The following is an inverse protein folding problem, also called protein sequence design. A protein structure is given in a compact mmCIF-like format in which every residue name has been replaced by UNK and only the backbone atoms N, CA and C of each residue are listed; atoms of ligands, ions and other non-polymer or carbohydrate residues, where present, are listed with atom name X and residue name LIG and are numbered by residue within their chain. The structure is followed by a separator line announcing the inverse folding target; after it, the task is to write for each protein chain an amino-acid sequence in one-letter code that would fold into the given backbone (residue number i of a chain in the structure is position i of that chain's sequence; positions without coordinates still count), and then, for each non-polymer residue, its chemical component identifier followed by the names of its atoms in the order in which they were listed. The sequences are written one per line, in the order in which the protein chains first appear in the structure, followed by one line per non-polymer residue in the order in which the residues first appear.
data_IF_479107485248
#
_entry.id   IF_479107485248
#
_cell.length_a   1.000
_cell.length_b   1.000
_cell.length_c   1.000
_cell.angle_alpha   90.00
_cell.angle_beta   90.00
_cell.angle_gamma   90.00
#
_symmetry.space_group_name_H-M   'P 1'
#
loop_
_entity.id
_entity.type
_entity.pdbx_description
1 polymer ?
#
# COMPACT_ATOMS: atom_id res chain seq x y z
N UNK A 1 -0.58 5.31 -7.27
CA UNK A 1 -1.06 5.15 -6.33
C UNK A 1 0.44 3.62 -5.76
N UNK A 2 0.92 3.84 -4.56
CA UNK A 2 2.15 2.93 -3.84
C UNK A 2 1.36 1.76 -2.84
N UNK A 3 1.77 0.73 -2.46
CA UNK A 3 1.82 -0.30 -1.88
C UNK A 3 2.75 -0.73 -1.59
N UNK A 4 3.05 -0.48 -0.23
CA UNK A 4 4.33 -1.34 0.34
C UNK A 4 4.54 -2.49 1.04
N UNK A 5 4.86 -3.73 0.62
CA UNK A 5 4.47 -5.04 0.88
C UNK A 5 5.94 -5.80 1.65
N UNK A 6 5.30 -6.64 2.25
CA UNK A 6 7.17 -7.91 2.65
C UNK A 6 7.28 -8.81 1.19
N UNK A 7 7.96 -9.69 1.15
CA UNK A 7 8.37 -10.93 0.55
C UNK A 7 6.63 -11.52 0.22
N UNK A 8 6.01 -12.14 1.52
CA UNK A 8 5.11 -13.13 1.06
C UNK A 8 3.79 -12.41 0.86
N UNK A 9 3.86 -10.79 1.22
CA UNK A 9 2.79 -9.92 0.69
C UNK A 9 2.90 -10.00 -1.09
N UNK A 10 4.16 -9.84 -1.52
CA UNK A 10 4.74 -9.88 -3.11
C UNK A 10 4.31 -10.87 -3.68
N UNK A 11 4.42 -11.84 -2.91
CA UNK A 11 4.61 -13.01 -3.40
C UNK A 11 2.76 -13.39 -3.70
N UNK A 12 2.46 -13.52 -2.97
CA UNK A 12 0.57 -13.28 -3.06
C UNK A 12 -0.05 -12.84 -3.45
N UNK A 13 0.06 -11.40 -4.01
CA UNK A 13 -0.27 -10.45 -4.66
C UNK A 13 -0.33 -11.00 -6.04
N UNK A 14 0.84 -10.88 -6.57
CA UNK A 14 2.01 -10.88 -8.21
C UNK A 14 1.72 -12.18 -8.17
N UNK A 15 1.06 -13.29 -7.55
CA UNK A 15 0.57 -14.90 -8.56
C UNK A 15 -0.32 -14.51 -9.29
N UNK A 16 -1.38 -13.57 -9.22
CA UNK A 16 -2.28 -13.50 -9.63
C UNK A 16 -2.42 -12.08 -10.90
N UNK A 17 -3.04 -12.68 -12.22
CA UNK A 17 -2.84 -11.69 -13.07
C UNK A 17 -3.94 -10.52 -12.55
N UNK A 18 -4.74 -10.16 -11.48
CA UNK A 18 -5.61 -9.31 -11.27
C UNK A 18 -4.74 -9.28 -9.89
N UNK A 19 -4.31 -8.15 -9.69
CA UNK A 19 -3.77 -7.75 -7.88
C UNK A 19 -4.75 -7.41 -7.10
N UNK A 20 -4.64 -8.29 -6.21
CA UNK A 20 -6.03 -8.05 -5.05
C UNK A 20 -5.20 -7.88 -3.97
N UNK A 21 -5.65 -6.27 -3.52
CA UNK A 21 -4.80 -5.90 -2.42
C UNK A 21 -6.04 -6.32 -1.36
N UNK A 22 -5.98 -7.33 0.07
CA UNK A 22 -6.97 -7.76 1.20
C UNK A 22 -7.33 -6.11 2.11
N UNK A 23 -8.74 -6.07 2.14
CA UNK A 23 -8.94 -5.07 2.88
C UNK A 23 -8.72 -5.87 4.68
N UNK A 24 -7.81 -5.48 5.32
CA UNK A 24 -7.48 -6.74 6.51
C UNK A 24 -7.31 -5.11 7.41
N UNK A 25 -7.70 -5.48 9.01
CA UNK A 25 -7.29 -4.70 9.78
C UNK A 25 -5.72 -4.77 9.82
N UNK A 26 -5.40 -3.58 10.07
CA UNK A 26 -3.69 -3.61 10.25
C UNK A 26 -3.20 -3.43 11.79
N UNK A 27 -2.20 -4.07 12.44
CA UNK A 27 -2.02 -4.21 13.56
C UNK A 27 -1.58 -2.80 13.95
N UNK A 28 -1.26 -1.55 14.96
CA UNK A 28 -2.16 -2.29 16.02
C UNK A 28 -3.94 -1.52 15.12
N UNK A 29 -4.89 -2.41 16.17
CA UNK A 29 -6.97 -2.14 15.50
C UNK A 29 -7.37 -1.05 15.92
N UNK A 30 -6.45 -0.10 16.19
CA UNK A 30 -6.37 1.77 16.05
C UNK A 30 -6.59 2.24 14.87
N UNK A 31 -6.44 1.73 13.80
CA UNK A 31 -6.89 1.84 12.29
C UNK A 31 -8.04 0.77 11.93
N UNK A 32 -8.85 1.67 10.63
CA UNK A 32 -10.12 1.42 10.33
C UNK A 32 -10.07 0.13 9.36
N UNK A 33 -10.43 -1.33 9.04
CA UNK A 33 -10.33 -2.17 8.27
C UNK A 33 -9.94 -2.04 6.86
N UNK A 34 -8.73 -2.13 6.16
CA UNK A 34 -8.78 -1.80 4.62
C UNK A 34 -7.78 -2.08 3.93
N UNK A 35 -7.64 -2.02 2.78
CA UNK A 35 -6.38 -1.79 2.19
C UNK A 35 -6.18 -0.28 2.22
N UNK A 36 -4.45 -0.41 1.99
CA UNK A 36 -3.70 1.07 2.49
C UNK A 36 -2.38 1.02 1.28
N UNK A 37 -2.11 2.20 0.91
CA UNK A 37 -1.97 2.94 -0.26
C UNK A 37 -1.67 4.09 0.44
N UNK A 38 -0.27 4.75 -0.96
CA UNK A 38 0.16 5.82 -0.72
C UNK A 38 0.27 6.70 -1.61
N UNK A 39 1.19 8.06 -1.78
CA UNK A 39 1.73 8.76 -2.99
C UNK A 39 2.85 9.14 -2.60
N UNK A 40 4.26 8.43 -1.52
CA UNK A 40 4.89 8.75 -1.21
C UNK A 40 5.63 8.14 -2.15
N UNK A 41 6.91 8.54 -2.38
CA UNK A 41 8.00 7.59 -3.50
C UNK A 41 8.75 7.20 -2.49
N UNK A 42 9.53 5.95 -3.10
CA UNK A 42 10.47 4.74 -2.00
C UNK A 42 11.43 5.78 -1.97
N UNK A 43 12.12 6.77 -2.28
CA UNK A 43 12.68 7.54 -2.37
C UNK A 43 12.53 8.55 -0.98
N UNK A 44 11.45 8.67 -0.50
CA UNK A 44 11.51 9.75 0.59
C UNK A 44 11.85 9.25 1.69
N UNK A 45 12.48 10.35 2.44
CA UNK A 45 13.25 10.31 4.00
C UNK A 45 12.34 9.85 4.75
N UNK A 46 12.64 8.43 6.19
CA UNK A 46 11.93 8.45 7.07
C UNK A 46 10.61 7.58 6.52
N UNK A 47 10.54 7.01 5.40
CA UNK A 47 9.10 6.72 4.70
C UNK A 47 8.26 5.38 5.71
N UNK A 48 9.44 4.64 6.47
CA UNK A 48 8.62 3.81 7.30
C UNK A 48 8.00 4.25 8.40
N UNK A 49 8.89 5.17 9.30
CA UNK A 49 7.98 6.28 9.75
C UNK A 49 6.77 7.00 9.61
N UNK A 50 6.82 8.38 8.55
CA UNK A 50 5.99 8.37 8.03
C UNK A 50 4.83 7.70 8.29
N UNK A 51 4.53 6.50 6.94
CA UNK A 51 3.68 5.23 6.52
C UNK A 51 3.54 4.37 8.21
N UNK A 52 3.98 4.96 9.50
CA UNK A 52 3.74 3.75 10.32
C UNK A 52 3.95 2.17 10.27
N UNK A 53 4.87 1.78 9.44
CA UNK A 53 4.77 0.37 8.90
C UNK A 53 6.23 -0.02 9.46
N UNK A 54 6.58 -1.40 9.63
CA UNK A 54 7.56 -2.01 9.96
C UNK A 54 8.70 -1.99 8.42
N UNK A 55 9.93 -1.55 8.87
CA UNK A 55 10.82 -1.29 7.93
C UNK A 55 10.80 -2.61 6.59
N UNK A 56 10.76 -3.74 7.30
CA UNK A 56 10.33 -4.89 6.12
C UNK A 56 9.76 -4.80 4.99
N UNK A 57 8.48 -4.15 5.45
CA UNK A 57 7.64 -4.14 4.38
C UNK A 57 8.06 -3.28 3.19
N UNK A 58 9.24 -2.35 3.75
CA UNK A 58 9.47 -1.38 2.64
C UNK A 58 10.03 -1.87 1.33
N UNK A 59 10.39 -3.40 1.75
CA UNK A 59 10.85 -3.65 0.60
C UNK A 59 10.62 -4.44 -0.72
N UNK A 60 9.33 -4.45 -0.75
CA UNK A 60 8.48 -4.35 -1.97
C UNK A 60 7.61 -3.61 -2.74
N UNK A 61 7.60 -3.50 -3.80
CA UNK A 61 6.26 -2.05 -3.86
C UNK A 61 5.54 -2.23 -5.07
N UNK A 62 4.25 -1.95 -5.39
CA UNK A 62 3.72 -2.13 -6.13
C UNK A 62 3.17 -0.68 -6.52
N UNK A 63 3.03 -0.32 -7.44
CA UNK A 63 2.77 0.76 -8.22
C UNK A 63 1.45 0.80 -9.10
N UNK A 64 0.62 1.67 -9.23
CA UNK A 64 -0.64 1.26 -10.21
C UNK A 64 -1.41 2.51 -9.95
N UNK A 65 -2.08 2.73 -11.27
CA UNK A 65 -3.38 3.76 -11.49
C UNK A 65 -4.65 3.35 -10.34
N UNK A 66 -5.25 4.31 -9.52
CA UNK A 66 -6.51 3.90 -8.95
C UNK A 66 -7.46 3.20 -9.64
N UNK A 67 -7.89 2.41 -10.12
CA UNK A 67 -9.26 2.11 -10.76
C UNK A 67 -10.19 2.51 -10.33
N UNK A 68 -10.54 2.67 -9.07
CA UNK A 68 -11.63 3.39 -8.15
C UNK A 68 -11.31 4.14 -7.07
N UNK A 69 -12.29 5.06 -7.08
CA UNK A 69 -11.76 6.06 -5.36
C UNK A 69 -11.07 5.50 -4.54
N UNK A 70 -9.53 6.25 -3.92
CA UNK A 70 -9.73 5.84 -2.51
C UNK A 70 -9.71 6.83 -1.54
N UNK A 71 -10.05 6.72 -0.07
CA UNK A 71 -10.78 7.40 0.88
C UNK A 71 -9.17 8.12 1.83
N UNK A 72 -9.12 9.31 1.76
CA UNK A 72 -8.30 9.73 2.53
C UNK A 72 -8.38 9.33 4.00
N UNK A 73 -7.18 8.71 4.60
CA UNK A 73 -7.50 8.03 5.95
C UNK A 73 -6.99 9.11 6.96
N UNK A 74 -8.27 9.32 7.66
CA UNK A 74 -8.59 10.81 8.60
C UNK A 74 -7.74 10.47 10.10
N UNK A 75 -7.55 11.81 10.23
CA UNK A 75 -6.32 11.93 11.56
C UNK A 75 -5.20 11.59 11.71
N UNK A 76 -4.34 11.99 12.48
CA UNK A 76 -2.54 11.38 13.06
C UNK A 76 -1.95 10.61 11.96
N UNK A 77 -2.01 9.61 11.33
CA UNK A 77 -0.87 8.40 10.22
C UNK A 77 -1.63 9.25 8.96
N UNK A 78 -2.68 9.63 9.01
CA UNK A 78 -3.14 10.53 7.34
C UNK A 78 -3.36 12.02 7.57
N UNK A 79 -2.68 12.45 8.28
CA UNK A 79 -2.85 14.09 8.72
C UNK A 79 -2.34 14.84 7.22
N UNK A 80 -1.36 14.44 6.52
CA UNK A 80 -0.56 14.75 5.71
C UNK A 80 -1.66 14.87 4.10
N UNK A 81 -2.64 13.77 4.45
CA UNK A 81 -3.54 13.56 3.34
C UNK A 81 -2.96 12.37 2.05
N UNK A 82 -1.52 12.29 2.45
CA UNK A 82 -0.49 11.01 1.55
C UNK A 82 -1.21 9.97 1.74
N UNK A 83 -1.81 9.51 2.76
CA UNK A 83 -2.49 8.07 3.08
C UNK A 83 -3.71 7.70 2.72
N UNK A 84 -3.75 6.59 1.64
CA UNK A 84 -5.37 6.43 1.09
C UNK A 84 -5.38 4.93 1.56
N UNK A 85 -6.98 4.68 1.39
CA UNK A 85 -7.12 2.94 1.88
C UNK A 85 -8.61 2.99 1.17
N UNK A 86 -9.14 1.52 0.94
CA UNK A 86 -10.40 1.17 0.29
C UNK A 86 -10.36 0.43 1.80
N UNK A 87 -12.26 0.79 2.18
CA UNK A 87 -12.30 -0.20 3.22
C UNK A 87 -12.73 -1.68 2.76
N UNK A 88 -13.18 -2.22 1.41
CA UNK A 88 -12.56 -3.10 0.68
C UNK A 88 -11.77 -3.99 0.07
N UNK A 89 -11.49 -5.09 -0.66
CA UNK A 89 -10.27 -5.53 -1.03
C UNK A 89 -10.22 -4.55 -2.61
N UNK A 90 -9.38 -4.25 -2.98
CA UNK A 90 -9.18 -3.51 -3.72
C UNK A 90 -8.43 -4.22 -5.30
N UNK A 91 -9.35 -4.42 -5.91
CA UNK A 91 -9.00 -5.15 -7.22
C UNK A 91 -8.35 -3.77 -8.29
N UNK A 92 -6.98 -4.27 -8.83
CA UNK A 92 -6.26 -3.68 -9.76
C UNK A 92 -6.36 -4.28 -11.30
N UNK A 93 -6.66 -4.42 -12.11
CA UNK A 93 -7.28 -5.08 -13.21
C UNK A 93 -5.48 -4.63 -13.79
N UNK A 94 -5.41 -5.65 -15.21
CA UNK A 94 -3.64 -5.18 -15.71
C UNK A 94 -3.42 -3.80 -16.41
N UNK A 95 -4.40 -3.31 -16.65
CA UNK A 95 -4.34 -2.48 -17.53
C UNK A 95 -4.52 -0.84 -16.51
N UNK A 96 -4.75 -1.30 -15.25
CA UNK A 96 -4.24 0.12 -14.18
C UNK A 96 -2.70 -0.63 -13.43
N UNK A 97 -2.37 -1.61 -13.95
CA UNK A 97 -1.06 -2.41 -13.30
C UNK A 97 -0.01 -1.12 -13.81
N UNK A 98 1.14 -0.44 -12.98
CA UNK A 98 2.40 0.24 -13.47
C UNK A 98 3.51 -1.05 -12.91
N UNK A 99 4.21 -0.36 -12.14
CA UNK A 99 5.80 -1.11 -11.79
C UNK A 99 5.73 -2.16 -10.61
N UNK A 100 5.97 -3.23 -10.76
CA UNK A 100 6.33 -4.12 -9.16
C UNK A 100 7.29 -4.79 -8.95
N UNK A 101 7.77 -5.12 -7.50
CA UNK A 101 9.31 -5.17 -7.77
C UNK A 101 10.08 -4.97 -5.97
N UNK A 102 11.05 -4.94 -6.16
CA UNK A 102 12.43 -4.34 -5.31
C UNK A 102 12.41 -2.47 -4.85
N UNK A 103 11.61 -2.26 -4.50
CA UNK A 103 11.68 -0.63 -3.42
C UNK A 103 12.94 -0.43 -3.57
N UNK A 104 14.24 -0.54 -3.91
CA UNK A 104 15.83 -0.27 -3.32
C UNK A 104 15.53 -0.12 -1.79
N UNK A 105 14.86 -0.42 -1.03
CA UNK A 105 14.98 0.30 0.29
C UNK A 105 15.31 -1.56 1.00
N UNK A 106 16.21 -0.96 2.08
CA UNK A 106 16.75 -2.08 2.99
C UNK A 106 15.48 -2.61 3.91
#
# INVERSE_FOLDING_TARGET
MNHFTNKAGFNGIRSHPVWKFLALQPPPVTHPPGAYFTDYAATEPNLAKKLRIPREKLRYLFQFEPPTPLLPLPGGRGQFKRIFYSPNDYLVARDFQGYHGESGLP
#
